data_IF_140210711657
#
_entry.id   IF_140210711657
#
_cell.length_a   1.000
_cell.length_b   1.000
_cell.length_c   1.000
_cell.angle_alpha   90.00
_cell.angle_beta   90.00
_cell.angle_gamma   90.00
#
_symmetry.space_group_name_H-M   'P 1'
#
loop_
_entity.id
_entity.type
_entity.pdbx_description
1 polymer ?
#
# COMPACT_ATOMS: atom_id res chain seq x y z
N UNK A 1 42.81 4.76 4.72
CA UNK A 1 41.62 3.90 4.11
C UNK A 1 40.67 3.68 4.81
N UNK A 2 39.72 4.42 5.35
CA UNK A 2 38.41 3.95 6.60
C UNK A 2 38.60 2.62 6.28
N UNK A 3 38.07 1.48 7.31
CA UNK A 3 38.45 0.08 7.43
C UNK A 3 36.64 0.03 7.33
N UNK A 4 36.80 -0.88 6.31
CA UNK A 4 35.22 -1.56 6.36
C UNK A 4 34.72 -2.01 7.61
N UNK A 5 33.16 -1.59 7.49
CA UNK A 5 32.74 -2.14 9.19
C UNK A 5 31.82 -3.14 8.62
N UNK A 6 32.11 -4.23 9.34
CA UNK A 6 31.97 -5.40 8.99
C UNK A 6 30.21 -5.76 9.67
N UNK A 7 29.77 -6.74 9.16
CA UNK A 7 28.30 -6.44 9.55
C UNK A 7 27.56 -6.72 11.15
N UNK A 8 28.96 -7.20 11.93
CA UNK A 8 28.31 -7.40 13.33
C UNK A 8 28.65 -6.04 13.87
N UNK A 9 29.73 -5.25 13.31
CA UNK A 9 29.36 -4.10 13.85
C UNK A 9 28.18 -2.66 13.73
N UNK A 10 28.06 -3.44 12.29
CA UNK A 10 26.70 -2.71 11.99
C UNK A 10 25.51 -2.73 12.65
N UNK A 11 25.04 -4.36 13.51
CA UNK A 11 24.26 -4.84 14.07
C UNK A 11 24.40 -4.34 15.54
N UNK A 12 25.41 -4.03 16.08
CA UNK A 12 25.48 -3.56 17.61
C UNK A 12 25.68 -2.00 17.44
N UNK A 13 26.13 -1.42 16.42
CA UNK A 13 25.38 0.27 15.89
C UNK A 13 24.01 0.41 16.22
N UNK A 14 23.47 -0.41 15.34
CA UNK A 14 21.86 -0.40 15.20
C UNK A 14 21.27 -0.70 16.53
N UNK A 15 22.06 -1.50 17.30
CA UNK A 15 20.98 -1.48 18.88
C UNK A 15 21.53 -0.78 20.02
N UNK A 16 22.48 0.06 20.06
CA UNK A 16 22.91 1.00 20.67
C UNK A 16 22.26 2.39 20.78
N UNK A 17 22.12 2.37 19.37
CA UNK A 17 21.13 3.58 18.76
C UNK A 17 19.56 3.47 19.59
N UNK A 18 19.25 2.24 19.46
CA UNK A 18 17.94 2.06 20.37
C UNK A 18 17.71 2.19 21.51
N UNK A 19 18.68 1.74 22.69
CA UNK A 19 18.84 2.09 24.02
C UNK A 19 18.92 3.12 23.98
N UNK A 20 18.73 4.66 23.88
CA UNK A 20 19.59 5.82 24.35
C UNK A 20 18.17 6.26 24.28
N UNK A 21 17.25 6.11 22.91
CA UNK A 21 15.91 7.10 23.26
C UNK A 21 14.48 6.68 23.82
N UNK A 22 15.24 5.22 24.71
CA UNK A 22 14.13 4.74 25.44
C UNK A 22 13.42 5.31 27.01
N UNK A 23 14.29 6.34 27.00
CA UNK A 23 14.58 7.30 28.54
C UNK A 23 13.44 8.53 28.72
N UNK A 24 13.02 8.70 28.04
CA UNK A 24 11.85 10.18 27.62
C UNK A 24 10.72 10.13 27.36
N UNK A 25 10.04 10.38 28.51
CA UNK A 25 8.41 10.38 27.91
C UNK A 25 7.35 8.75 27.81
N UNK A 26 7.15 8.72 29.06
CA UNK A 26 5.97 7.60 28.92
C UNK A 26 4.84 8.72 28.77
N UNK A 27 3.94 8.90 28.18
CA UNK A 27 3.13 9.71 27.38
C UNK A 27 1.73 8.92 28.19
N UNK A 28 0.93 9.39 29.17
CA UNK A 28 -0.16 8.98 29.79
C UNK A 28 -1.03 9.02 29.38
N UNK A 29 -1.85 8.15 29.01
CA UNK A 29 -3.30 7.80 28.79
C UNK A 29 -3.62 7.98 26.91
N UNK A 30 -3.36 6.90 26.60
CA UNK A 30 -4.46 6.63 25.25
C UNK A 30 -5.64 5.81 25.80
N UNK A 31 -6.24 7.17 26.06
CA UNK A 31 -7.90 6.33 25.50
C UNK A 31 -7.88 5.65 24.08
N UNK A 32 -8.08 4.01 24.36
CA UNK A 32 -8.65 2.93 23.09
C UNK A 32 -9.75 3.29 23.03
N UNK A 33 -10.10 4.62 21.97
CA UNK A 33 -11.16 4.94 21.03
C UNK A 33 -11.92 3.35 20.94
N UNK A 34 -12.90 2.63 21.47
CA UNK A 34 -13.80 1.75 21.31
C UNK A 34 -14.12 1.91 19.88
N UNK A 35 -13.90 1.42 18.82
CA UNK A 35 -14.93 1.55 17.08
C UNK A 35 -15.89 0.33 17.80
N UNK A 36 -17.07 1.30 17.93
CA UNK A 36 -18.02 0.22 17.37
C UNK A 36 -17.95 -0.62 16.39
N UNK A 37 -18.04 -1.47 15.81
CA UNK A 37 -17.94 -2.68 14.50
C UNK A 37 -19.02 -1.54 13.65
N UNK A 38 -18.60 -1.11 12.69
CA UNK A 38 -19.16 -0.34 11.87
C UNK A 38 -19.96 -1.54 10.62
N UNK A 39 -21.31 -1.68 10.70
CA UNK A 39 -21.32 -2.47 9.56
C UNK A 39 -21.07 -2.35 8.44
N UNK A 40 -20.12 -2.57 7.87
CA UNK A 40 -19.69 -2.50 6.40
C UNK A 40 -20.43 -3.18 5.28
N UNK A 41 -20.96 -2.16 4.11
CA UNK A 41 -21.51 -2.89 3.33
C UNK A 41 -21.10 -3.80 2.66
N UNK A 42 -21.93 -5.36 2.58
CA UNK A 42 -20.64 -6.12 1.43
C UNK A 42 -20.94 -6.09 0.09
N UNK A 43 -19.87 -6.30 -0.88
CA UNK A 43 -20.11 -6.54 -1.87
C UNK A 43 -20.49 -7.32 -2.86
N UNK A 44 -20.85 -7.76 -3.96
CA UNK A 44 -21.24 -8.71 -4.56
C UNK A 44 -19.70 -9.19 -5.15
N UNK A 45 -18.58 -8.45 -5.63
CA UNK A 45 -17.51 -8.26 -6.30
C UNK A 45 -16.71 -7.46 -6.37
N UNK A 46 -15.60 -7.46 -6.37
CA UNK A 46 -14.56 -6.31 -5.82
C UNK A 46 -12.91 -6.85 -7.18
N UNK A 47 -13.03 -5.78 -8.30
CA UNK A 47 -11.83 -5.85 -9.42
C UNK A 47 -10.77 -5.17 -8.80
N UNK A 48 -9.92 -5.67 -8.74
CA UNK A 48 -8.22 -5.17 -8.24
C UNK A 48 -7.55 -4.92 -9.55
N UNK A 49 -6.96 -4.05 -10.11
CA UNK A 49 -5.80 -4.05 -11.21
C UNK A 49 -4.95 -3.68 -11.12
N UNK A 50 -4.26 -3.67 -10.91
CA UNK A 50 -2.61 -3.73 -10.65
C UNK A 50 -2.10 -2.73 -11.79
N UNK A 51 -1.67 -1.60 -11.98
CA UNK A 51 -1.94 -0.85 -12.71
C UNK A 51 -0.46 -1.19 -12.95
N UNK A 52 0.59 -0.66 -11.90
CA UNK A 52 2.21 -0.95 -12.05
C UNK A 52 2.69 -1.23 -10.93
N UNK A 53 3.65 -1.89 -11.13
CA UNK A 53 4.66 -2.72 -9.57
C UNK A 53 5.57 -2.85 -10.02
N UNK A 54 6.47 -3.75 -9.23
CA UNK A 54 8.08 -3.83 -9.49
C UNK A 54 8.53 -4.82 -10.27
N UNK A 55 7.14 -5.90 -10.57
CA UNK A 55 7.52 -7.04 -11.64
C UNK A 55 6.72 -7.34 -12.48
N UNK A 56 7.41 -7.66 -13.97
CA UNK A 56 6.53 -8.02 -15.05
C UNK A 56 6.76 -8.90 -15.68
N UNK A 57 5.80 -10.30 -15.76
CA UNK A 57 6.18 -11.67 -16.32
C UNK A 57 4.84 -11.76 -17.39
N UNK A 58 5.15 -11.55 -18.40
CA UNK A 58 3.84 -11.96 -19.61
C UNK A 58 3.91 -13.41 -20.03
N UNK A 59 4.81 -14.54 -19.06
CA UNK A 59 4.35 -15.84 -19.28
C UNK A 59 4.01 -16.66 -17.75
N UNK A 60 3.83 -16.02 -17.31
CA UNK A 60 3.00 -15.98 -15.88
C UNK A 60 1.79 -16.58 -15.65
N UNK A 61 0.92 -16.56 -16.94
CA UNK A 61 -0.38 -16.62 -17.14
C UNK A 61 -0.91 -18.02 -16.81
N UNK A 62 -0.32 -18.81 -16.91
CA UNK A 62 -0.83 -20.43 -16.29
C UNK A 62 -0.28 -20.36 -15.22
N UNK A 63 0.21 -20.24 -14.16
CA UNK A 63 0.74 -20.39 -13.25
C UNK A 63 0.44 -19.99 -11.94
N UNK A 64 -0.95 -20.36 -11.45
CA UNK A 64 -2.11 -20.00 -10.56
C UNK A 64 -2.11 -21.11 -10.01
N UNK A 65 -2.96 -20.83 -8.66
CA UNK A 65 -3.47 -21.77 -7.57
C UNK A 65 -4.83 -22.49 -8.64
N UNK A 66 -4.99 -23.98 -8.54
CA UNK A 66 -5.44 -24.57 -9.31
C UNK A 66 -7.52 -23.74 -9.36
N UNK A 67 -7.23 -23.82 -8.14
CA UNK A 67 -8.94 -23.23 -7.89
C UNK A 67 -9.17 -21.61 -7.74
N UNK A 68 -8.08 -20.91 -8.25
CA UNK A 68 -8.54 -19.07 -8.20
C UNK A 68 -8.36 -19.03 -9.46
N UNK A 69 -9.86 -18.97 -10.07
CA UNK A 69 -10.13 -18.57 -11.96
C UNK A 69 -10.07 -17.58 -11.81
N UNK A 70 -9.69 -16.41 -11.23
CA UNK A 70 -10.32 -15.24 -11.74
C UNK A 70 -8.84 -14.03 -11.69
N UNK A 71 -7.76 -14.85 -12.06
CA UNK A 71 -6.61 -14.11 -12.18
C UNK A 71 -6.71 -13.95 -13.84
N UNK A 72 -6.68 -12.29 -14.18
CA UNK A 72 -6.52 -12.26 -15.38
C UNK A 72 -5.27 -11.40 -15.47
N UNK A 73 -4.16 -11.93 -16.51
CA UNK A 73 -2.95 -11.16 -17.07
C UNK A 73 -2.91 -10.47 -18.48
N UNK A 74 -2.59 -9.46 -18.32
CA UNK A 74 -2.26 -9.00 -19.92
C UNK A 74 -1.71 -9.25 -20.46
N UNK A 75 -1.31 -9.62 -21.71
CA UNK A 75 -0.90 -10.70 -22.77
C UNK A 75 -0.42 -9.32 -23.89
N UNK A 76 0.87 -9.62 -24.37
CA UNK A 76 1.58 -8.98 -24.66
C UNK A 76 1.23 -9.20 -25.84
N UNK A 77 1.67 -7.97 -27.09
CA UNK A 77 1.56 -8.45 -28.83
C UNK A 77 2.30 -6.97 -28.99
N UNK A 78 2.59 -7.32 -30.60
CA UNK A 78 3.83 -6.43 -30.91
C UNK A 78 3.31 -4.80 -30.67
N UNK A 79 4.73 -4.50 -30.64
CA UNK A 79 4.35 -3.14 -30.22
C UNK A 79 3.33 -2.73 -28.64
N UNK A 80 3.22 -3.65 -27.78
CA UNK A 80 2.76 -3.39 -26.45
C UNK A 80 3.33 -4.51 -25.17
N UNK A 81 3.60 -3.62 -24.25
CA UNK A 81 4.05 -4.56 -23.34
C UNK A 81 3.74 -3.38 -21.81
N UNK A 82 3.61 -4.28 -21.00
CA UNK A 82 3.70 -3.58 -19.45
C UNK A 82 4.34 -2.90 -18.94
N UNK A 83 4.88 -1.16 -18.54
CA UNK A 83 5.64 -1.02 -17.89
C UNK A 83 5.66 -1.37 -16.49
N UNK A 84 7.06 -1.71 -16.05
CA UNK A 84 6.93 -2.43 -14.48
C UNK A 84 8.16 -1.15 -13.82
N UNK A 85 8.01 -0.80 -12.36
CA UNK A 85 8.76 0.65 -11.82
C UNK A 85 8.59 0.40 -10.35
N UNK A 86 9.37 1.13 -9.51
CA UNK A 86 9.18 1.18 -8.37
C UNK A 86 8.63 2.25 -7.86
N UNK A 87 6.89 1.69 -8.39
CA UNK A 87 5.93 3.00 -7.58
C UNK A 87 4.72 1.65 -7.65
N UNK A 88 3.88 2.08 -7.32
CA UNK A 88 2.26 1.25 -7.21
C UNK A 88 1.02 1.97 -7.31
N UNK A 89 0.44 1.39 -8.21
CA UNK A 89 -1.26 1.56 -8.80
C UNK A 89 -1.81 0.92 -9.24
N UNK A 90 -3.51 1.28 -8.67
CA UNK A 90 -4.04 0.58 -8.76
C UNK A 90 -5.14 1.17 -9.02
N UNK A 91 -6.34 0.88 -9.87
CA UNK A 91 -7.85 0.68 -10.31
C UNK A 91 -8.17 -0.39 -9.43
N UNK A 92 -9.63 -0.09 -9.26
CA UNK A 92 -10.34 -0.70 -8.17
C UNK A 92 -11.36 -0.43 -8.68
N UNK A 93 -12.60 -1.26 -8.94
CA UNK A 93 -13.98 -1.27 -8.63
C UNK A 93 -14.62 -2.03 -7.93
N UNK A 94 -15.37 -1.53 -7.01
CA UNK A 94 -16.22 -2.34 -6.76
C UNK A 94 -17.84 -2.67 -6.80
N UNK A 95 -18.35 -3.59 -6.87
CA UNK A 95 -19.89 -4.38 -7.47
C UNK A 95 -20.84 -4.60 -6.34
N UNK A 96 -22.14 -3.54 -6.66
CA UNK A 96 -23.25 -3.15 -5.61
C UNK A 96 -24.91 -2.97 -6.28
N UNK A 97 -24.95 -4.29 -6.13
CA UNK A 97 -26.74 -3.95 -6.80
C UNK A 97 -26.54 -3.79 -8.48
N UNK A 98 -25.65 -4.43 -8.98
CA UNK A 98 -25.52 -4.38 -10.43
C UNK A 98 -24.82 -3.14 -11.25
N UNK A 99 -24.05 -2.72 -10.15
CA UNK A 99 -23.24 -1.19 -10.22
C UNK A 99 -22.14 -1.47 -10.23
N UNK A 100 -21.30 -0.86 -10.93
CA UNK A 100 -19.76 -0.42 -10.79
C UNK A 100 -19.08 0.54 -10.26
N UNK A 101 -18.50 0.52 -8.60
CA UNK A 101 -18.01 2.31 -8.32
C UNK A 101 -16.34 2.17 -8.75
N UNK A 102 -15.63 2.50 -10.07
CA UNK A 102 -14.50 2.43 -9.81
C UNK A 102 -13.73 3.86 -8.88
N UNK A 103 -12.34 3.66 -8.83
CA UNK A 103 -11.90 4.31 -8.48
C UNK A 103 -10.70 4.33 -8.34
N UNK A 104 -9.31 5.05 -8.29
CA UNK A 104 -7.77 4.87 -8.30
C UNK A 104 -7.39 4.89 -7.14
N UNK A 105 -6.53 4.24 -6.43
CA UNK A 105 -5.49 4.15 -5.04
C UNK A 105 -3.97 4.24 -5.85
N UNK A 106 -3.80 5.30 -5.50
CA UNK A 106 -2.21 5.16 -5.74
C UNK A 106 -1.73 5.40 -6.48
N UNK A 107 -0.79 6.08 -7.48
CA UNK A 107 -0.04 6.90 -8.94
C UNK A 107 0.96 6.08 -9.84
N UNK A 108 1.58 5.57 -8.78
CA UNK A 108 3.24 5.13 -9.28
C UNK A 108 3.92 6.36 -9.53
N UNK A 109 5.09 6.61 -10.42
CA UNK A 109 6.18 6.81 -10.24
C UNK A 109 6.20 7.83 -11.77
N UNK A 110 6.82 6.41 -12.81
CA UNK A 110 7.18 7.12 -14.04
C UNK A 110 5.71 7.30 -15.04
N UNK A 111 5.40 8.73 -15.19
CA UNK A 111 3.96 9.51 -15.48
C UNK A 111 4.00 8.55 -16.91
N UNK A 112 4.79 8.32 -17.96
CA UNK A 112 4.52 7.75 -18.99
C UNK A 112 4.01 6.00 -19.10
N UNK A 113 5.24 5.87 -18.41
CA UNK A 113 4.81 4.74 -18.17
C UNK A 113 3.17 4.04 -17.31
N UNK A 114 2.69 4.92 -16.41
CA UNK A 114 1.89 4.03 -15.80
C UNK A 114 0.60 4.69 -17.38
N UNK A 115 0.59 6.04 -17.70
CA UNK A 115 -0.27 6.63 -18.61
C UNK A 115 -0.81 5.67 -19.80
N UNK A 116 0.52 4.81 -20.15
CA UNK A 116 0.46 3.52 -21.35
C UNK A 116 -0.20 2.52 -20.47
N UNK A 117 0.49 2.12 -19.27
CA UNK A 117 -0.87 1.04 -18.50
C UNK A 117 -2.01 1.19 -18.38
N UNK A 118 -2.34 2.30 -17.88
CA UNK A 118 -4.06 2.55 -18.02
C UNK A 118 -4.62 2.46 -19.49
N UNK A 119 -3.82 2.68 -20.76
CA UNK A 119 -4.41 2.88 -21.77
C UNK A 119 -4.66 1.26 -22.18
N UNK A 120 -3.27 0.27 -22.03
CA UNK A 120 -3.39 -0.46 -22.12
C UNK A 120 -4.55 -1.77 -21.76
N UNK A 121 -4.69 -1.06 -20.58
CA UNK A 121 -5.63 -2.17 -19.22
C UNK A 121 -6.79 -1.58 -19.32
N UNK A 122 -6.72 -0.52 -20.45
CA UNK A 122 -8.17 0.33 -21.20
C UNK A 122 -9.40 0.53 -19.69
N UNK A 123 -8.58 1.23 -18.87
CA UNK A 123 -8.90 1.62 -17.55
C UNK A 123 -9.65 3.45 -18.17
N UNK A 124 -10.97 3.40 -18.30
CA UNK A 124 -11.63 4.73 -18.30
C UNK A 124 -11.60 5.26 -17.33
N UNK A 125 -11.09 6.87 -17.38
CA UNK A 125 -10.88 7.62 -16.18
C UNK A 125 -12.06 8.40 -16.28
N UNK A 126 -13.04 8.45 -17.21
CA UNK A 126 -14.19 9.50 -16.91
C UNK A 126 -15.14 8.71 -16.18
N UNK A 127 -15.05 7.58 -15.56
CA UNK A 127 -16.10 6.67 -14.43
C UNK A 127 -15.41 7.06 -13.41
N UNK A 128 -14.49 7.38 -13.11
CA UNK A 128 -13.74 7.35 -11.74
C UNK A 128 -14.70 8.58 -10.69
N UNK A 129 -15.26 8.03 -9.45
CA UNK A 129 -16.11 7.95 -8.45
C UNK A 129 -14.86 8.74 -7.29
N UNK A 130 -13.72 8.08 -7.55
CA UNK A 130 -12.94 8.61 -6.47
C UNK A 130 -11.39 8.75 -6.28
N UNK A 131 -10.74 9.32 -6.26
CA UNK A 131 -9.05 8.84 -6.08
C UNK A 131 -8.47 8.57 -4.56
N UNK A 132 -7.71 7.94 -4.37
CA UNK A 132 -7.18 7.94 -2.97
C UNK A 132 -5.37 7.62 -2.72
N UNK A 133 -5.05 7.91 -1.40
CA UNK A 133 -3.31 8.03 -1.50
C UNK A 133 -3.44 7.34 -0.17
N UNK A 134 -2.22 5.95 -0.46
CA UNK A 134 -1.92 5.56 0.63
C UNK A 134 -1.04 6.21 1.94
N UNK A 135 -0.35 6.52 1.50
CA UNK A 135 0.58 7.61 1.84
C UNK A 135 1.44 8.12 1.27
N UNK A 136 2.26 9.26 1.70
CA UNK A 136 3.32 10.31 1.12
C UNK A 136 4.60 9.64 0.66
N UNK A 137 4.65 8.79 0.52
CA UNK A 137 6.20 8.40 -0.08
C UNK A 137 5.88 8.43 -1.78
N UNK A 138 7.30 9.36 -2.71
CA UNK A 138 6.92 9.42 -3.97
C UNK A 138 6.66 8.51 -4.77
N UNK A 139 7.09 6.92 -4.42
CA UNK A 139 6.28 6.31 -5.70
C UNK A 139 5.24 5.71 -5.60
N UNK A 140 4.27 6.46 -4.56
CA UNK A 140 2.57 6.37 -4.49
C UNK A 140 1.72 7.76 -4.74
N UNK A 141 2.50 8.52 -4.89
CA UNK A 141 1.99 10.16 -5.47
C UNK A 141 2.96 10.40 -6.46
N UNK A 142 4.20 10.27 -7.09
CA UNK A 142 4.97 10.71 -7.72
C UNK A 142 3.77 11.31 -9.35
N UNK A 143 3.00 10.26 -9.89
CA UNK A 143 2.51 10.65 -11.21
C UNK A 143 0.99 11.54 -10.49
N UNK A 144 0.76 11.63 -9.63
CA UNK A 144 -0.60 12.15 -8.87
C UNK A 144 -0.75 13.39 -9.88
N UNK A 145 -0.18 14.31 -9.55
CA UNK A 145 -0.74 16.02 -9.73
C UNK A 145 -0.22 15.82 -11.92
N UNK A 146 0.48 15.60 -12.43
CA UNK A 146 0.49 14.77 -13.94
C UNK A 146 -0.44 14.30 -14.50
N UNK A 147 -1.23 13.14 -14.24
CA UNK A 147 -2.37 12.69 -13.96
C UNK A 147 -3.55 13.19 -14.15
N UNK A 148 -3.48 14.26 -13.11
CA UNK A 148 -4.30 15.23 -12.90
C UNK A 148 -4.47 16.80 -14.32
N UNK A 149 -3.40 16.97 -14.17
CA UNK A 149 -3.03 17.85 -15.07
C UNK A 149 -3.15 17.89 -16.66
N UNK A 150 -2.94 16.45 -17.07
CA UNK A 150 -3.38 16.13 -18.49
C UNK A 150 -5.10 15.42 -18.26
N UNK A 151 -5.19 14.78 -17.52
CA UNK A 151 -6.61 14.09 -17.66
C UNK A 151 -7.86 15.30 -17.07
N UNK A 152 -7.54 16.75 -16.98
CA UNK A 152 -9.17 17.65 -16.75
C UNK A 152 -10.32 17.41 -17.20
N UNK A 153 -10.08 17.06 -18.24
CA UNK A 153 -11.03 16.63 -19.38
C UNK A 153 -11.78 15.47 -19.19
N UNK A 154 -11.03 14.50 -18.47
CA UNK A 154 -12.02 13.03 -18.48
C UNK A 154 -12.39 13.19 -16.77
N UNK A 155 -11.84 13.13 -15.68
CA UNK A 155 -12.03 13.45 -14.23
C UNK A 155 -12.56 14.78 -14.22
N UNK A 156 -13.98 13.88 -13.39
CA UNK A 156 -14.76 15.29 -12.96
C UNK A 156 -14.56 15.86 -11.98
N UNK A 157 -14.85 17.12 -12.51
CA UNK A 157 -14.41 18.29 -11.00
C UNK A 157 -15.24 17.85 -10.30
N UNK A 158 -14.39 18.52 -8.77
CA UNK A 158 -15.17 18.05 -7.65
C UNK A 158 -15.14 16.45 -7.39
N UNK A 159 -14.00 16.05 -8.02
CA UNK A 159 -14.00 14.34 -7.76
C UNK A 159 -13.06 13.86 -6.16
N UNK A 160 -13.18 13.48 -5.23
CA UNK A 160 -12.97 13.67 -3.89
C UNK A 160 -11.98 12.70 -4.14
N UNK A 161 -10.47 13.89 -3.98
CA UNK A 161 -8.98 12.90 -3.27
C UNK A 161 -9.06 12.90 -1.66
N UNK A 162 -9.01 11.41 -1.37
CA UNK A 162 -8.76 11.21 -0.13
C UNK A 162 -7.55 10.76 0.54
N UNK A 163 -7.15 11.35 1.21
CA UNK A 163 -5.36 11.40 1.87
C UNK A 163 -5.62 10.97 3.88
N UNK A 164 -4.40 10.41 4.02
CA UNK A 164 -4.17 10.18 5.12
C UNK A 164 -3.57 11.48 6.00
N UNK A 165 -3.34 11.90 6.73
CA UNK A 165 -2.45 12.63 7.79
C UNK A 165 -1.46 12.69 7.51
N UNK A 166 -0.69 14.15 7.47
CA UNK A 166 1.11 13.83 7.02
C UNK A 166 1.01 13.73 5.73
N UNK A 167 0.01 13.08 4.67
CA UNK A 167 0.24 12.72 3.32
C UNK A 167 1.34 13.87 2.62
N UNK A 168 1.19 15.15 2.92
CA UNK A 168 1.74 16.39 2.41
C UNK A 168 3.42 16.83 2.70
N UNK A 169 3.78 16.11 4.07
CA UNK A 169 4.71 16.27 4.95
C UNK A 169 5.82 15.82 3.78
N UNK A 170 6.93 16.39 3.97
CA UNK A 170 8.01 16.10 3.06
C UNK A 170 8.80 15.18 3.94
N UNK A 171 9.13 13.75 3.31
CA UNK A 171 9.86 12.69 3.61
C UNK A 171 11.62 12.52 3.76
N UNK A 172 12.20 11.81 4.10
CA UNK A 172 13.71 11.68 4.37
C UNK A 172 13.50 10.22 4.50
N UNK A 173 15.21 9.57 3.98
CA UNK A 173 15.50 8.10 4.31
C UNK A 173 16.79 8.17 5.08
N UNK A 174 17.50 7.93 5.89
CA UNK A 174 18.41 8.26 6.72
C UNK A 174 19.18 6.45 6.56
N UNK A 175 20.09 6.57 5.08
CA UNK A 175 20.89 5.34 4.96
C UNK A 175 22.41 5.50 4.89
N UNK A 176 22.92 4.88 5.11
CA UNK A 176 24.29 4.08 4.75
C UNK A 176 24.92 5.31 4.46
N UNK A 177 25.89 6.48 4.84
CA UNK A 177 27.26 7.14 4.12
C UNK A 177 27.69 6.32 3.04
N UNK A 178 27.22 7.34 1.24
CA UNK A 178 28.32 6.96 0.23
C UNK A 178 27.29 6.18 -0.36
N UNK A 179 26.34 5.06 -0.17
CA UNK A 179 25.50 4.74 -1.19
C UNK A 179 25.17 5.66 -2.60
N UNK A 180 24.63 6.64 -1.64
CA UNK A 180 23.78 7.47 -3.01
C UNK A 180 24.00 8.83 -2.85
N UNK A 181 24.00 9.21 -1.50
CA UNK A 181 24.60 10.71 -1.02
C UNK A 181 25.62 10.34 -0.28
N UNK A 182 26.30 11.29 0.13
CA UNK A 182 27.91 11.25 0.65
C UNK A 182 27.33 11.26 2.65
N UNK A 183 26.37 12.56 2.43
CA UNK A 183 25.66 12.61 3.89
C UNK A 183 25.24 11.40 4.71
N UNK A 184 24.38 10.12 3.70
CA UNK A 184 23.25 9.37 3.93
C UNK A 184 21.93 9.98 4.05
N UNK A 185 21.42 11.02 3.74
CA UNK A 185 20.37 11.33 3.95
C UNK A 185 19.45 12.13 2.83
N UNK A 186 19.07 10.98 2.39
CA UNK A 186 18.04 10.99 1.24
C UNK A 186 16.74 11.79 1.29
N UNK A 187 16.85 12.87 0.26
CA UNK A 187 15.24 13.74 0.66
C UNK A 187 14.21 12.94 -0.68
N UNK A 188 12.85 12.34 0.22
CA UNK A 188 12.22 11.66 -0.85
C UNK A 188 11.32 12.27 -1.24
N UNK A 189 11.13 14.09 -0.96
CA UNK A 189 10.19 15.14 -1.67
C UNK A 189 8.82 15.14 -0.72
N UNK A 190 8.05 16.14 -1.48
CA UNK A 190 7.00 15.82 -1.26
C UNK A 190 6.19 16.46 -1.90
N UNK A 191 4.61 15.61 -1.54
CA UNK A 191 3.46 16.03 -2.65
C UNK A 191 2.93 17.42 -2.13
N UNK A 192 2.60 18.51 -3.16
CA UNK A 192 2.73 19.66 -2.98
C UNK A 192 1.12 19.77 -2.93
N UNK A 193 0.33 20.04 -1.93
CA UNK A 193 -0.89 20.02 -1.55
C UNK A 193 -1.32 21.48 -2.49
N UNK A 194 -1.02 22.23 -2.88
CA UNK A 194 -1.19 23.98 -3.19
C UNK A 194 -1.27 23.23 -5.19
N UNK A 195 -0.19 22.80 -5.39
CA UNK A 195 -0.24 22.60 -6.89
C UNK A 195 -1.30 21.34 -7.17
N UNK A 196 -2.22 20.81 -6.34
CA UNK A 196 -3.43 20.29 -6.46
C UNK A 196 -4.68 21.16 -5.90
N UNK A 197 -4.39 21.72 -4.98
CA UNK A 197 -5.34 22.69 -5.01
C UNK A 197 -5.68 23.86 -6.54
N UNK A 198 -4.65 24.28 -6.84
CA UNK A 198 -4.59 25.09 -8.01
C UNK A 198 -5.07 24.48 -9.10
N UNK A 199 -5.12 23.09 -9.26
CA UNK A 199 -6.17 22.76 -10.19
C UNK A 199 -7.45 22.93 -9.96
N UNK A 200 -8.14 22.75 -9.24
CA UNK A 200 -9.83 22.91 -9.02
C UNK A 200 -10.16 22.36 -9.57
N UNK A 201 -9.49 21.04 -9.64
CA UNK A 201 -10.30 19.64 -10.27
C UNK A 201 -10.41 18.25 -9.52
N UNK A 202 -9.76 18.30 -8.04
CA UNK A 202 -9.98 17.85 -7.05
C UNK A 202 -10.57 18.50 -5.44
N UNK A 203 -11.50 17.45 -4.84
CA UNK A 203 -11.53 17.70 -3.41
C UNK A 203 -10.98 17.23 -2.72
N UNK A 204 -9.54 17.43 -1.48
CA UNK A 204 -8.74 16.64 -0.69
C UNK A 204 -9.99 16.46 0.49
N UNK A 205 -9.79 15.66 1.14
CA UNK A 205 -10.53 14.89 1.75
C UNK A 205 -9.59 13.94 2.95
N UNK A 206 -9.15 14.96 3.79
CA UNK A 206 -8.26 13.87 4.67
C UNK A 206 -8.71 13.25 5.66
N UNK A 207 -8.16 11.93 6.03
CA UNK A 207 -9.05 10.92 6.59
C UNK A 207 -8.45 10.02 8.13
N UNK A 208 -8.62 10.09 9.40
CA UNK A 208 -8.48 9.14 10.25
C UNK A 208 -9.15 8.13 10.72
N UNK A 209 -10.36 8.61 10.56
CA UNK A 209 -10.96 6.92 10.60
C UNK A 209 -11.53 6.49 9.70
N UNK A 210 -11.81 5.11 9.89
CA UNK A 210 -12.41 4.45 8.78
C UNK A 210 -13.86 4.88 8.42
N UNK A 211 -13.55 5.24 6.45
CA UNK A 211 -14.22 6.24 5.80
C UNK A 211 -14.40 5.59 4.90
N UNK A 212 -15.54 5.67 3.96
CA UNK A 212 -16.47 4.97 2.90
C UNK A 212 -15.19 5.33 1.90
N UNK A 213 -14.96 5.09 0.68
CA UNK A 213 -14.31 5.94 -0.18
C UNK A 213 -15.21 6.08 -1.79
N UNK A 214 -16.04 5.07 -1.61
CA UNK A 214 -16.88 4.08 -2.42
C UNK A 214 -17.82 3.56 -2.22
N UNK A 215 -19.11 3.25 -2.18
CA UNK A 215 -19.99 2.30 -1.78
C UNK A 215 -18.81 0.57 -2.05
N UNK A 216 -18.93 -0.09 -0.65
CA UNK A 216 -18.08 -1.08 -0.18
C UNK A 216 -17.22 -1.20 -0.53
N UNK A 217 -16.51 -0.45 -0.24
CA UNK A 217 -15.25 0.24 -0.03
C UNK A 217 -14.64 0.92 0.61
N UNK A 218 -13.88 0.86 2.08
CA UNK A 218 -13.84 1.69 2.76
C UNK A 218 -11.65 1.66 3.26
N UNK A 219 -11.70 3.00 3.62
CA UNK A 219 -10.17 3.47 3.77
C UNK A 219 -10.39 3.22 5.28
N UNK A 220 -9.28 2.36 5.84
CA UNK A 220 -8.82 2.20 7.29
C UNK A 220 -9.04 3.10 8.27
N UNK A 221 -8.27 4.46 7.72
CA UNK A 221 -8.36 5.26 8.99
C UNK A 221 -7.02 4.92 9.46
N UNK A 222 -6.61 5.66 10.94
CA UNK A 222 -5.70 5.42 11.49
C UNK A 222 -5.45 4.06 12.18
N UNK A 223 -4.42 3.34 11.40
CA UNK A 223 -4.32 1.73 11.90
C UNK A 223 -3.53 1.69 13.06
N UNK A 224 -4.10 1.04 13.74
CA UNK A 224 -3.73 1.18 15.79
C UNK A 224 -2.71 -0.34 15.02
N UNK A 225 -1.73 -1.03 16.29
CA UNK A 225 -0.66 -0.84 15.96
C UNK A 225 -0.39 -1.58 17.16
N UNK A 226 -0.59 -3.25 17.33
CA UNK A 226 -0.96 -4.23 18.46
C UNK A 226 -0.03 -5.55 18.25
N UNK A 227 1.13 -5.40 17.17
CA UNK A 227 2.36 -6.50 17.15
C UNK A 227 3.41 -5.75 17.74
N UNK A 228 4.25 -6.70 18.30
CA UNK A 228 5.18 -5.80 18.97
C UNK A 228 6.84 -6.03 17.92
N UNK A 229 6.70 -6.17 17.21
CA UNK A 229 7.42 -6.06 16.13
C UNK A 229 7.37 -5.62 14.75
N UNK A 230 5.89 -5.09 14.84
CA UNK A 230 5.82 -4.11 13.73
C UNK A 230 5.75 -2.71 13.77
N UNK A 231 6.99 -2.20 14.35
CA UNK A 231 6.83 -0.52 14.89
C UNK A 231 7.64 0.39 13.70
N UNK A 232 7.32 -0.14 12.82
CA UNK A 232 8.03 0.97 11.34
C UNK A 232 9.54 0.94 11.37
N UNK A 233 10.09 1.85 10.48
CA UNK A 233 11.03 1.68 10.24
C UNK A 233 12.14 2.67 10.47
N UNK A 234 13.21 2.47 11.16
CA UNK A 234 14.25 4.02 11.90
C UNK A 234 14.40 4.74 10.92
N UNK A 235 14.97 4.42 9.87
CA UNK A 235 15.23 5.21 8.51
C UNK A 235 14.66 5.93 8.03
N UNK A 236 13.27 5.65 7.83
CA UNK A 236 12.65 6.84 7.53
C UNK A 236 11.80 7.75 8.50
N UNK A 237 12.11 9.00 7.81
CA UNK A 237 11.94 10.62 8.53
C UNK A 237 11.11 11.28 7.61
N UNK A 238 10.08 12.10 8.69
CA UNK A 238 9.28 12.79 8.24
C UNK A 238 9.00 14.38 9.04
N UNK A 239 9.35 15.36 7.94
CA UNK A 239 9.32 16.98 8.46
C UNK A 239 8.09 17.26 9.10
N UNK A 240 8.34 17.67 10.07
CA UNK A 240 7.52 18.15 11.34
C UNK A 240 8.08 19.69 11.87
N UNK A 241 7.31 20.90 11.36
CA UNK A 241 8.02 22.35 11.24
C UNK A 241 9.41 22.06 11.00
N UNK A 242 10.54 22.37 11.46
CA UNK A 242 11.77 22.30 11.20
C UNK A 242 13.11 20.83 11.73
N UNK A 243 12.21 19.85 12.11
CA UNK A 243 12.39 18.90 12.87
C UNK A 243 12.10 18.19 12.09
N UNK A 244 13.38 17.30 11.81
CA UNK A 244 13.19 15.21 11.06
C UNK A 244 13.01 14.79 12.26
N UNK A 245 11.71 13.73 12.30
CA UNK A 245 11.38 12.69 13.54
C UNK A 245 11.47 11.43 12.63
N UNK A 246 11.42 10.31 13.39
CA UNK A 246 10.74 8.90 13.20
C UNK A 246 9.59 9.12 12.55
N UNK A 247 9.40 8.96 11.28
CA UNK A 247 8.12 8.54 10.68
C UNK A 247 6.83 7.35 10.91
N UNK A 248 6.03 7.90 12.28
CA UNK A 248 5.26 6.53 12.17
C UNK A 248 3.95 6.97 11.03
N UNK A 249 3.93 7.35 10.32
CA UNK A 249 3.11 6.73 8.68
C UNK A 249 1.51 7.02 10.12
N UNK A 250 1.26 7.75 10.84
CA UNK A 250 -0.45 7.96 11.28
C UNK A 250 -1.43 7.85 10.40
N UNK A 251 -0.96 8.49 9.02
CA UNK A 251 -2.34 8.62 8.31
C UNK A 251 -2.08 7.63 7.23
N UNK A 252 -1.09 6.88 7.28
CA UNK A 252 -1.37 5.50 6.22
C UNK A 252 -2.60 4.86 6.42
N UNK A 253 -3.26 4.71 5.15
CA UNK A 253 -4.35 4.26 4.40
C UNK A 253 -3.98 2.83 4.09
N UNK A 254 -5.37 1.64 4.03
CA UNK A 254 -5.29 0.39 3.23
C UNK A 254 -6.95 0.24 3.30
N UNK A 255 -7.51 -0.48 2.69
CA UNK A 255 -8.31 -0.54 2.00
C UNK A 255 -9.18 -1.86 2.18
N UNK A 256 -10.22 -1.79 2.90
CA UNK A 256 -10.95 -3.33 3.02
C UNK A 256 -12.20 -3.63 2.38
N UNK A 257 -12.49 -4.62 1.68
CA UNK A 257 -13.43 -4.89 1.29
C UNK A 257 -14.42 -5.66 1.84
N UNK A 258 -15.58 -6.16 2.16
CA UNK A 258 -16.05 -7.49 2.31
C UNK A 258 -17.04 -8.22 1.65
N UNK A 259 -16.52 -8.78 1.17
CA UNK A 259 -16.93 -9.73 -0.33
C UNK A 259 -17.89 -10.97 0.35
N UNK A 260 -19.17 -10.65 -0.37
CA UNK A 260 -20.46 -11.40 -0.02
C UNK A 260 -19.88 -12.87 -0.08
N UNK A 261 -20.33 -13.54 1.54
CA UNK A 261 -20.01 -14.95 1.61
C UNK A 261 -18.55 -15.74 0.94
N UNK A 262 -17.87 -14.38 1.42
CA UNK A 262 -16.21 -15.02 1.02
C UNK A 262 -15.03 -14.38 2.61
N UNK A 263 -16.12 -13.05 2.59
CA UNK A 263 -14.61 -12.58 3.85
C UNK A 263 -14.07 -10.90 3.29
N UNK A 264 -13.04 -10.62 3.95
CA UNK A 264 -12.39 -9.64 3.84
C UNK A 264 -11.35 -9.86 3.11
N UNK A 265 -11.64 -8.64 1.91
CA UNK A 265 -9.95 -8.46 1.02
C UNK A 265 -9.48 -7.20 1.76
N UNK A 266 -8.16 -7.59 1.75
CA UNK A 266 -7.26 -6.49 2.76
C UNK A 266 -6.79 -5.78 1.56
N UNK A 267 -6.62 -4.58 0.84
CA UNK A 267 -5.24 -4.52 0.23
C UNK A 267 -4.42 -3.30 0.98
N UNK A 268 -3.22 -2.87 0.77
CA UNK A 268 -2.16 -2.02 1.30
C UNK A 268 -1.20 -2.10 0.27
N UNK A 269 -0.42 -1.43 0.37
CA UNK A 269 -0.07 -0.12 -0.59
C UNK A 269 1.54 -0.62 -0.11
N UNK A 270 2.05 -0.18 1.48
CA UNK A 270 3.02 -0.27 2.02
C UNK A 270 2.94 -1.17 3.73
N UNK A 271 2.20 -1.12 3.78
CA UNK A 271 2.04 -1.21 5.29
C UNK A 271 3.45 -0.72 6.41
N UNK A 272 3.98 0.05 6.20
CA UNK A 272 4.07 0.67 7.11
C UNK A 272 3.92 0.56 8.80
N UNK A 273 2.78 0.63 9.08
CA UNK A 273 1.93 0.44 9.85
C UNK A 273 1.71 -1.47 10.42
N UNK A 274 2.70 -2.35 9.77
CA UNK A 274 2.76 -3.58 9.59
C UNK A 274 1.34 -4.29 8.62
N UNK A 275 1.32 -5.08 8.34
CA UNK A 275 0.52 -5.81 7.37
C UNK A 275 -0.62 -6.63 8.43
N UNK A 276 -0.11 -7.29 9.43
CA UNK A 276 -0.27 -8.06 10.61
C UNK A 276 -1.34 -7.25 11.36
N UNK A 277 -1.01 -5.78 11.80
CA UNK A 277 -1.66 -5.02 12.39
C UNK A 277 -2.78 -4.68 10.68
N UNK A 278 -2.82 -3.99 9.71
CA UNK A 278 -3.96 -3.53 9.08
C UNK A 278 -4.45 -4.78 8.48
N UNK A 279 -4.33 -5.65 8.81
CA UNK A 279 -5.77 -6.95 8.51
C UNK A 279 -5.98 -6.94 9.91
N UNK A 280 -5.50 -7.01 11.15
CA UNK A 280 -6.05 -6.95 12.69
C UNK A 280 -7.24 -5.90 12.48
N UNK A 281 -6.40 -4.85 12.22
CA UNK A 281 -7.40 -3.29 11.88
C UNK A 281 -8.87 -4.07 11.42
N UNK A 282 -8.57 -3.92 10.32
CA UNK A 282 -9.38 -4.05 9.03
C UNK A 282 -10.70 -5.39 9.85
N UNK A 283 -10.11 -6.77 10.58
CA UNK A 283 -11.22 -7.05 11.31
C UNK A 283 -11.98 -6.50 12.02
N UNK A 284 -11.16 -5.91 13.01
CA UNK A 284 -11.69 -4.81 14.43
C UNK A 284 -13.06 -3.84 13.74
N UNK A 285 -12.45 -3.13 13.00
CA UNK A 285 -13.48 -2.72 11.81
C UNK A 285 -15.44 -2.99 11.54
N UNK A 286 -14.30 -4.01 10.75
CA UNK A 286 -15.81 -4.62 10.48
C UNK A 286 -16.28 -5.59 10.90
N UNK A 287 -15.87 -6.39 12.14
CA UNK A 287 -16.56 -7.59 12.63
C UNK A 287 -16.15 -8.95 12.09
N UNK A 288 -15.70 -8.65 11.03
CA UNK A 288 -15.37 -9.51 9.98
C UNK A 288 -14.10 -10.68 10.38
N UNK A 289 -14.00 -11.79 10.78
CA UNK A 289 -12.94 -12.45 11.32
C UNK A 289 -12.26 -13.37 9.52
N UNK A 290 -13.27 -13.61 8.87
CA UNK A 290 -12.78 -14.68 7.73
C UNK A 290 -12.05 -13.45 6.96
N UNK A 291 -10.51 -13.87 6.57
CA UNK A 291 -10.13 -13.04 5.42
C UNK A 291 -9.86 -13.77 4.26
N UNK A 292 -10.23 -13.48 3.43
CA UNK A 292 -10.49 -13.98 1.72
C UNK A 292 -9.01 -13.51 0.83
N UNK A 293 -8.83 -12.63 1.02
CA UNK A 293 -7.06 -12.00 0.33
C UNK A 293 -6.65 -10.86 1.27
N UNK A 294 -5.04 -11.01 1.39
CA UNK A 294 -4.53 -10.15 1.84
C UNK A 294 -3.72 -9.94 0.25
N UNK A 295 -3.70 -8.55 -0.08
CA UNK A 295 -2.89 -7.65 -0.87
C UNK A 295 -2.16 -6.91 -1.10
N UNK A 296 -1.09 -6.66 -1.59
CA UNK A 296 -0.34 -5.12 -1.74
C UNK A 296 1.41 -5.51 -1.36
N UNK A 297 1.37 -4.55 -1.33
CA UNK A 297 3.22 -4.06 -0.40
C UNK A 297 3.01 -4.67 0.86
N UNK A 298 3.81 -5.08 1.30
CA UNK A 298 4.28 -5.31 3.33
C UNK A 298 5.48 -4.66 3.93
N UNK A 299 5.98 -3.90 3.20
CA UNK A 299 7.35 -3.43 3.58
C UNK A 299 8.49 -4.21 4.91
N UNK A 300 8.61 -5.60 3.59
CA UNK A 300 9.86 -6.17 4.55
C UNK A 300 11.11 -5.93 3.94
N UNK A 301 11.02 -5.21 2.73
CA UNK A 301 12.57 -5.47 1.71
C UNK A 301 14.00 -5.07 3.11
N UNK A 302 14.73 -5.65 3.36
CA UNK A 302 15.35 -5.21 4.27
C UNK A 302 15.20 -5.20 5.84
N UNK A 303 14.09 -5.61 6.11
CA UNK A 303 13.47 -6.26 7.41
C UNK A 303 14.70 -7.43 7.76
N UNK A 304 14.71 -7.19 9.37
CA UNK A 304 15.23 -8.51 9.77
C UNK A 304 14.83 -10.30 9.80
N UNK A 305 15.41 -10.90 9.31
CA UNK A 305 14.68 -11.92 9.34
C UNK A 305 14.04 -12.56 10.26
N UNK A 306 13.98 -12.29 11.42
CA UNK A 306 12.78 -12.77 12.12
C UNK A 306 11.58 -11.54 12.23
N UNK A 307 11.73 -10.57 11.75
CA UNK A 307 10.47 -10.23 11.36
C UNK A 307 9.60 -10.25 10.68
N UNK A 308 10.42 -10.90 9.52
CA UNK A 308 9.96 -11.39 8.13
C UNK A 308 9.28 -12.89 8.52
N UNK A 309 9.88 -13.70 9.65
CA UNK A 309 9.49 -14.95 9.89
C UNK A 309 8.01 -14.60 10.83
N UNK A 310 8.00 -13.69 11.98
CA UNK A 310 7.00 -13.50 12.60
C UNK A 310 5.73 -13.11 11.78
N UNK A 311 5.82 -12.17 10.77
CA UNK A 311 5.17 -11.48 9.78
C UNK A 311 4.24 -12.61 9.37
N UNK A 312 5.43 -13.92 8.69
CA UNK A 312 4.35 -14.73 7.75
C UNK A 312 3.31 -15.87 8.80
N UNK A 313 4.59 -16.26 9.96
CA UNK A 313 3.53 -16.85 11.25
C UNK A 313 2.17 -16.29 11.69
N UNK A 314 2.17 -15.40 11.62
CA UNK A 314 1.10 -14.63 12.50
C UNK A 314 0.03 -14.25 10.83
N UNK A 315 0.35 -13.99 9.75
CA UNK A 315 -0.38 -14.01 8.30
C UNK A 315 -0.82 -15.58 8.30
N UNK A 316 0.19 -16.53 8.05
CA UNK A 316 -0.28 -18.06 8.23
C UNK A 316 -1.31 -18.45 9.04
N UNK A 317 -1.42 -17.74 10.38
CA UNK A 317 -2.29 -18.09 11.50
C UNK A 317 -3.50 -17.43 11.29
N UNK A 318 -4.01 -16.27 10.71
CA UNK A 318 -5.13 -15.63 9.73
C UNK A 318 -5.78 -16.44 8.67
N UNK A 319 -4.99 -17.14 8.04
CA UNK A 319 -5.14 -18.10 7.17
C UNK A 319 -5.99 -17.55 6.02
N UNK A 320 -5.64 -16.56 5.24
CA UNK A 320 -6.64 -15.90 4.31
C UNK A 320 -6.58 -16.71 3.24
N UNK A 321 -7.48 -17.06 2.66
CA UNK A 321 -7.62 -17.65 1.20
C UNK A 321 -6.47 -17.01 0.15
N UNK A 322 -6.05 -16.56 0.17
CA UNK A 322 -5.17 -15.93 -1.11
C UNK A 322 -3.80 -14.66 -0.33
N UNK A 323 -3.14 -15.40 -0.48
CA UNK A 323 -1.58 -13.97 -0.29
C UNK A 323 -0.76 -13.67 -1.40
N UNK A 324 -0.99 -12.30 -1.87
CA UNK A 324 -0.72 -11.93 -3.08
C UNK A 324 0.56 -10.17 -2.29
N UNK A 325 1.67 -10.90 -1.89
CA UNK A 325 2.39 -9.89 -1.72
C UNK A 325 3.11 -8.72 -2.48
N UNK A 326 3.85 -7.97 -3.07
CA UNK A 326 4.43 -7.24 -4.06
C UNK A 326 4.55 -6.01 -2.97
N UNK A 327 5.20 -5.37 -4.30
CA UNK A 327 6.35 -3.83 -4.04
C UNK A 327 7.57 -3.74 -3.04
N UNK A 328 7.25 -3.61 -2.31
CA UNK A 328 8.05 -3.44 -0.92
C UNK A 328 7.89 -4.61 -0.20
N UNK A 329 7.47 -5.14 -0.57
CA UNK A 329 7.67 -6.65 0.54
C UNK A 329 8.82 -7.13 0.25
N UNK A 330 9.32 -7.49 -0.96
CA UNK A 330 11.33 -7.61 -1.36
C UNK A 330 10.97 -8.87 -1.56
N UNK A 331 12.40 -9.06 -1.96
CA UNK A 331 11.78 -10.74 -2.56
C UNK A 331 11.90 -11.91 -1.59
N UNK A 332 13.41 -11.47 -0.65
CA UNK A 332 13.20 -12.39 0.63
C UNK A 332 11.76 -12.94 0.91
N UNK A 333 10.91 -11.93 1.34
CA UNK A 333 9.81 -12.22 2.23
C UNK A 333 8.35 -12.61 1.44
N UNK A 334 8.91 -12.30 -0.21
CA UNK A 334 7.94 -12.79 -1.33
C UNK A 334 8.30 -14.26 -1.46
N UNK A 335 9.57 -15.22 -1.10
CA UNK A 335 9.92 -16.46 -1.53
C UNK A 335 9.27 -16.92 -0.25
N UNK A 336 9.73 -16.43 0.78
CA UNK A 336 8.86 -17.37 2.21
C UNK A 336 7.81 -17.26 1.94
N UNK A 337 6.90 -16.05 1.67
CA UNK A 337 5.45 -16.75 1.77
C UNK A 337 5.18 -17.65 0.76
N UNK A 338 5.86 -17.77 -0.56
CA UNK A 338 5.77 -18.76 -1.82
C UNK A 338 5.93 -20.30 -0.86
N UNK A 339 6.98 -19.89 0.06
CA UNK A 339 7.42 -21.73 0.83
C UNK A 339 6.69 -21.70 1.92
N UNK A 340 5.89 -21.06 2.53
CA UNK A 340 5.29 -21.45 3.67
C UNK A 340 3.89 -21.34 3.41
N UNK A 341 3.05 -20.80 2.33
CA UNK A 341 1.91 -20.88 2.22
C UNK A 341 1.88 -21.58 0.63
N UNK A 342 1.85 -22.05 0.04
CA UNK A 342 1.84 -22.70 -1.46
C UNK A 342 0.98 -22.55 -1.87
N UNK A 343 -0.01 -22.77 -1.54
CA UNK A 343 -1.70 -23.22 -1.44
C UNK A 343 -2.50 -21.58 -1.92
N UNK A 344 -1.92 -20.79 -0.98
CA UNK A 344 -2.47 -19.00 -1.09
C UNK A 344 -1.77 -18.64 -1.69
N UNK A 345 -0.49 -19.00 -1.85
CA UNK A 345 0.57 -17.55 -2.38
C UNK A 345 0.09 -17.14 -4.04
N UNK A 346 -0.09 -16.45 -4.43
CA UNK A 346 -0.01 -15.99 -5.99
C UNK A 346 1.32 -14.55 -5.98
N UNK A 347 2.10 -14.88 -7.15
CA UNK A 347 2.98 -14.09 -7.33
C UNK A 347 2.58 -12.73 -8.40
N UNK A 348 2.53 -11.91 -7.76
CA UNK A 348 1.78 -10.42 -8.55
C UNK A 348 2.64 -10.43 -9.62
N UNK A 349 2.10 -9.67 -11.27
CA UNK A 349 2.90 -9.46 -12.08
C UNK A 349 2.15 -7.71 -12.31
N UNK A 350 3.08 -6.74 -12.67
CA UNK A 350 2.15 -5.32 -13.10
C UNK A 350 0.92 -5.75 -14.39
N UNK A 351 0.10 -4.87 -14.02
CA UNK A 351 -0.85 -5.29 -15.58
C UNK A 351 -1.95 -6.56 -14.61
N UNK A 352 -1.87 -7.04 -13.66
CA UNK A 352 -2.92 -8.42 -13.40
C UNK A 352 -3.96 -7.60 -12.96
N UNK A 353 -5.07 -8.32 -12.92
CA UNK A 353 -6.35 -7.81 -12.79
C UNK A 353 -7.46 -9.34 -11.82
N UNK A 354 -7.20 -8.74 -10.39
CA UNK A 354 -7.62 -9.79 -9.63
C UNK A 354 -9.02 -9.75 -9.37
N UNK A 355 -9.86 -10.66 -9.06
CA UNK A 355 -11.94 -10.82 -9.38
C UNK A 355 -12.39 -11.14 -7.80
N UNK A 356 -12.41 -10.82 -6.75
CA UNK A 356 -12.80 -11.44 -5.71
C UNK A 356 -14.36 -10.87 -5.51
N UNK A 357 -14.86 -12.42 -5.75
CA UNK A 357 -16.32 -12.20 -5.51
C UNK A 357 -17.06 -13.15 -6.74
N UNK A 358 -18.78 -12.57 -6.87
CA UNK A 358 -19.16 -13.64 -8.28
C UNK A 358 -19.56 -12.86 -9.41
#
# INVERSE_FOLDING_TARGET
MPKEMDRREFLKATAAIGATVMAGNILKGGESMAYGSQKTQEVEKVVITVITDNYYDCLRWNLFPPDFKMVKRYMIGPGSSIHAEHGLSYHIETYLEGKSHPFMFDYGLDFQGVMRNIELLGIDLTRLEALGLSHGHFDHWGNLIPLLKQNKNKIKKGTPLYVGEEAFNRRYANLPPGRYDPSGMQDLGELKREEIEALDLVKIIEVKEPTPIVPGAYLTGNIERTTEYEKGSPILLIKRGESKEPDLFLGEQSIXFNVKGKGLVVLSSCAHAGIVNTVKHAQKITGTDKVHAIIGGFHLIGAPEAKIKSTVADIKAINPDYIIPMHCTGWEAITLFEREMPKQFILNTAGSKYIFGV
#
